data_IF_692899634227
#
_entry.id   IF_692899634227
#
_cell.length_a   1.000
_cell.length_b   1.000
_cell.length_c   1.000
_cell.angle_alpha   90.00
_cell.angle_beta   90.00
_cell.angle_gamma   90.00
#
_symmetry.space_group_name_H-M   'P 1'
#
loop_
_entity.id
_entity.type
_entity.pdbx_description
1 polymer ?
#
# COMPACT_ATOMS: atom_id res chain seq x y z
N UNK A 1 12.52 17.46 -8.81
CA UNK A 1 11.99 15.74 -8.64
C UNK A 1 13.05 15.41 -8.87
N UNK A 2 13.66 14.18 -8.71
CA UNK A 2 13.90 13.04 -9.68
C UNK A 2 13.25 11.99 -8.87
N UNK A 3 13.84 10.64 -9.96
CA UNK A 3 13.29 9.44 -9.27
C UNK A 3 14.51 8.58 -9.65
N UNK A 4 14.42 7.70 -8.56
CA UNK A 4 15.46 6.24 -8.65
C UNK A 4 14.98 5.23 -8.31
N UNK A 5 14.87 4.07 -9.40
CA UNK A 5 14.18 2.72 -9.02
C UNK A 5 15.56 1.88 -8.37
N UNK A 6 15.48 1.18 -7.82
CA UNK A 6 16.44 -0.24 -7.07
C UNK A 6 16.75 -1.31 -8.08
N UNK A 7 15.78 -1.18 -9.11
CA UNK A 7 15.37 -1.83 -9.85
C UNK A 7 15.44 -1.52 -11.11
N UNK A 8 15.86 -2.84 -12.38
CA UNK A 8 15.22 -2.58 -13.41
C UNK A 8 14.37 -2.44 -14.26
N UNK A 9 13.38 -2.11 -15.08
CA UNK A 9 12.36 -1.94 -15.73
C UNK A 9 12.08 -3.11 -15.96
N UNK A 10 11.16 -3.94 -15.19
CA UNK A 10 10.63 -5.12 -15.55
C UNK A 10 9.81 -5.55 -16.23
N UNK A 11 8.93 -4.60 -16.74
CA UNK A 11 7.65 -4.32 -17.88
C UNK A 11 7.87 -3.05 -18.54
N UNK A 12 6.83 -2.82 -19.40
CA UNK A 12 6.99 -1.80 -19.87
C UNK A 12 5.66 -1.14 -19.02
N UNK A 13 5.54 -0.07 -19.10
CA UNK A 13 4.29 1.26 -18.13
C UNK A 13 2.93 0.25 -18.74
N UNK A 14 2.39 -0.30 -18.23
CA UNK A 14 0.99 -0.64 -18.49
C UNK A 14 -0.40 0.30 -18.40
N UNK A 15 -0.49 1.15 -18.02
CA UNK A 15 -1.20 1.96 -17.71
C UNK A 15 -0.93 3.15 -18.26
N UNK A 16 -1.74 3.94 -18.74
CA UNK A 16 -1.33 5.40 -19.32
C UNK A 16 -1.10 6.17 -18.08
N UNK A 17 -1.54 6.12 -17.04
CA UNK A 17 -0.79 7.35 -15.62
C UNK A 17 0.69 6.39 -16.01
N UNK A 18 1.11 5.75 -15.93
CA UNK A 18 2.80 5.28 -15.88
C UNK A 18 3.06 6.21 -16.55
N UNK A 19 2.85 5.96 -18.15
CA UNK A 19 3.43 6.80 -19.07
C UNK A 19 3.48 8.27 -18.89
N UNK A 20 2.57 9.03 -18.22
CA UNK A 20 2.89 10.24 -17.83
C UNK A 20 3.84 10.83 -16.77
N UNK A 21 4.53 9.49 -16.29
CA UNK A 21 6.01 10.31 -15.22
C UNK A 21 6.72 11.62 -15.91
N UNK A 22 6.51 12.74 -15.40
CA UNK A 22 7.09 13.76 -16.29
C UNK A 22 9.23 13.54 -15.38
N UNK A 23 8.78 13.60 -14.71
CA UNK A 23 10.57 13.34 -14.12
C UNK A 23 11.13 12.41 -14.55
N UNK A 24 12.68 12.64 -14.53
CA UNK A 24 13.41 11.60 -15.29
C UNK A 24 13.51 10.69 -14.07
N UNK A 25 13.54 9.37 -14.68
CA UNK A 25 13.41 8.04 -13.70
C UNK A 25 15.03 7.38 -14.20
N UNK A 26 15.81 7.08 -12.89
CA UNK A 26 17.46 6.13 -13.25
C UNK A 26 17.37 5.15 -12.73
N UNK A 27 17.55 4.28 -13.68
CA UNK A 27 17.37 2.70 -13.10
C UNK A 27 18.56 2.38 -12.28
N UNK A 28 18.79 1.48 -10.92
CA UNK A 28 19.52 1.43 -10.52
C UNK A 28 19.79 -0.22 -10.75
N UNK A 29 19.34 -1.25 -11.78
CA UNK A 29 19.20 -2.63 -12.03
C UNK A 29 20.64 -3.16 -12.06
N UNK A 30 20.54 -4.47 -12.53
CA UNK A 30 21.80 -5.20 -12.55
C UNK A 30 22.72 -4.49 -13.64
N UNK A 31 22.60 -4.01 -14.74
CA UNK A 31 23.50 -2.71 -15.17
C UNK A 31 24.21 -1.96 -14.34
N UNK A 32 23.99 -1.31 -13.56
CA UNK A 32 24.49 -0.67 -12.58
C UNK A 32 25.75 -1.04 -11.60
N UNK A 33 25.92 -2.62 -11.35
CA UNK A 33 26.29 -3.54 -10.71
C UNK A 33 28.07 -2.90 -10.09
N UNK A 34 28.32 -2.76 -11.46
CA UNK A 34 29.55 -2.14 -11.63
C UNK A 34 30.33 -0.55 -11.31
N UNK A 35 29.67 -0.21 -11.12
CA UNK A 35 29.21 1.39 -10.51
C UNK A 35 29.32 1.30 -9.11
N UNK A 36 27.79 0.66 -8.62
CA UNK A 36 27.59 0.24 -7.09
C UNK A 36 28.86 -0.86 -6.77
N UNK A 37 30.03 -1.19 -7.45
CA UNK A 37 30.99 -2.14 -6.55
C UNK A 37 31.98 -1.45 -6.27
N UNK A 38 32.34 -0.38 -7.45
CA UNK A 38 33.47 0.22 -7.53
C UNK A 38 33.01 1.71 -6.27
N UNK A 39 31.79 2.34 -6.26
CA UNK A 39 31.85 3.01 -5.25
C UNK A 39 32.10 2.60 -3.97
N UNK A 40 31.14 1.36 -3.74
CA UNK A 40 32.00 0.82 -2.36
C UNK A 40 33.18 0.01 -2.17
N UNK A 41 34.08 0.04 -2.86
CA UNK A 41 35.37 -0.40 -2.81
C UNK A 41 36.36 0.97 -2.75
N UNK A 42 35.35 2.26 -2.82
CA UNK A 42 36.08 3.91 -2.73
C UNK A 42 35.45 4.51 -1.59
N UNK A 43 34.08 3.34 -0.36
CA UNK A 43 33.87 3.95 0.64
C UNK A 43 34.72 4.67 1.58
N UNK A 44 35.69 3.95 1.73
CA UNK A 44 36.80 4.40 2.99
C UNK A 44 36.81 6.17 2.55
N UNK A 45 37.68 6.31 1.40
CA UNK A 45 38.44 7.24 0.72
C UNK A 45 37.49 8.36 0.44
N UNK A 46 36.08 8.16 -0.05
CA UNK A 46 34.91 9.20 -0.41
C UNK A 46 34.68 9.35 1.12
N UNK A 47 34.22 8.85 1.76
CA UNK A 47 33.57 8.85 3.44
C UNK A 47 33.65 8.87 5.14
N UNK A 48 35.33 8.74 4.71
CA UNK A 48 35.91 8.60 5.97
C UNK A 48 35.64 6.63 6.58
N UNK A 49 36.76 6.33 7.15
CA UNK A 49 36.44 5.75 8.51
C UNK A 49 35.61 4.87 8.91
N UNK A 50 34.62 5.88 9.29
CA UNK A 50 33.17 5.42 10.35
C UNK A 50 32.14 5.07 9.28
N UNK A 51 31.92 5.70 7.97
CA UNK A 51 31.41 4.74 7.02
C UNK A 51 31.16 3.71 7.11
N UNK A 52 32.62 2.85 7.01
CA UNK A 52 32.69 1.23 7.05
C UNK A 52 32.19 0.69 8.11
N UNK A 53 32.47 0.91 9.34
CA UNK A 53 31.68 0.82 10.43
C UNK A 53 30.00 0.41 10.28
N UNK A 54 29.75 2.20 9.76
CA UNK A 54 28.08 1.86 9.58
C UNK A 54 28.06 1.09 8.54
N UNK A 55 28.05 0.63 7.59
CA UNK A 55 27.70 -0.21 6.71
C UNK A 55 28.17 -1.88 6.91
N UNK A 56 28.63 -1.81 7.84
CA UNK A 56 28.92 -3.09 8.56
C UNK A 56 27.69 -3.50 9.64
N UNK A 57 27.42 -2.40 10.40
CA UNK A 57 26.34 -2.54 10.92
C UNK A 57 24.90 -2.29 10.61
N UNK A 58 24.54 -1.79 8.84
CA UNK A 58 23.69 -1.86 8.40
C UNK A 58 23.48 -3.57 7.83
N UNK A 59 24.44 -4.22 7.02
CA UNK A 59 24.72 -5.35 6.84
C UNK A 59 25.20 -6.76 7.75
N UNK A 60 25.61 -7.08 8.93
CA UNK A 60 25.52 -7.76 9.85
C UNK A 60 24.34 -8.00 10.83
N UNK A 61 23.00 -7.80 9.70
CA UNK A 61 22.01 -8.17 10.87
C UNK A 61 21.50 -9.31 10.59
N UNK A 62 20.61 -9.70 11.55
CA UNK A 62 19.44 -10.86 11.64
C UNK A 62 18.79 -10.85 10.59
N UNK A 63 18.71 -11.26 9.19
CA UNK A 63 17.81 -10.94 8.26
C UNK A 63 17.01 -11.79 8.12
N UNK A 64 15.72 -12.10 8.03
CA UNK A 64 14.79 -13.30 7.77
C UNK A 64 14.97 -13.98 6.59
N UNK A 65 15.72 -13.64 5.29
CA UNK A 65 15.71 -15.06 4.50
C UNK A 65 17.12 -14.46 3.84
N UNK A 66 17.78 -15.33 2.87
CA UNK A 66 18.63 -15.02 2.01
C UNK A 66 18.25 -13.99 0.89
N UNK A 67 16.95 -13.63 0.71
CA UNK A 67 16.49 -12.44 -0.79
C UNK A 67 16.36 -11.35 0.01
N UNK A 68 15.87 -11.28 1.25
CA UNK A 68 16.49 -10.12 2.47
C UNK A 68 17.58 -9.73 2.57
N UNK A 69 18.30 -10.52 3.08
CA UNK A 69 19.46 -10.09 2.89
C UNK A 69 20.61 -9.72 1.72
N UNK A 70 20.37 -10.34 0.26
CA UNK A 70 20.54 -9.58 -0.93
C UNK A 70 20.21 -8.16 -1.11
N UNK A 71 18.47 -7.76 -0.79
CA UNK A 71 17.88 -6.96 -1.15
C UNK A 71 18.56 -5.89 -0.03
N UNK A 72 18.83 -5.89 1.02
CA UNK A 72 19.67 -4.84 1.91
C UNK A 72 20.94 -4.95 1.25
N UNK A 73 21.74 -5.79 0.80
CA UNK A 73 23.76 -5.10 0.51
C UNK A 73 22.93 -4.58 -0.82
N UNK A 74 22.01 -4.62 -2.17
CA UNK A 74 21.73 -3.79 -3.03
C UNK A 74 21.69 -2.65 -2.76
N UNK A 75 20.06 -2.32 -1.61
CA UNK A 75 20.01 -1.49 -1.23
C UNK A 75 21.22 -0.13 -0.57
N UNK A 76 21.64 -1.01 -0.02
CA UNK A 76 23.32 -0.45 0.70
C UNK A 76 23.81 -0.05 -0.11
N UNK A 77 24.42 -0.81 -1.38
CA UNK A 77 25.13 -0.54 -2.44
C UNK A 77 24.93 0.77 -2.82
N UNK A 78 23.53 0.66 -3.50
CA UNK A 78 22.76 1.42 -3.78
C UNK A 78 22.96 3.16 -3.13
N UNK A 79 22.45 3.14 -2.02
CA UNK A 79 22.35 4.16 -0.93
C UNK A 79 23.94 4.71 -0.68
N UNK A 80 24.95 4.23 -0.90
CA UNK A 80 26.50 5.22 -1.13
C UNK A 80 26.83 5.48 -2.20
N UNK A 81 26.40 4.70 -3.26
CA UNK A 81 26.43 5.28 -4.97
C UNK A 81 25.40 6.95 -4.79
N UNK A 82 24.33 6.52 -4.28
CA UNK A 82 23.27 7.59 -4.27
C UNK A 82 23.39 8.81 -3.69
N UNK A 83 24.34 8.26 -2.42
CA UNK A 83 24.94 9.77 -1.40
C UNK A 83 25.41 10.81 -2.19
N UNK A 84 26.27 10.30 -3.29
CA UNK A 84 27.53 11.27 -3.70
C UNK A 84 26.40 12.12 -4.90
N UNK A 85 25.54 11.40 -5.86
CA UNK A 85 25.05 11.69 -7.10
C UNK A 85 23.70 12.60 -6.38
N UNK A 86 23.28 12.75 -5.00
CA UNK A 86 22.92 13.94 -4.20
C UNK A 86 23.36 14.98 -3.92
N UNK A 87 24.59 14.66 -3.45
CA UNK A 87 25.38 16.11 -3.05
C UNK A 87 25.28 16.59 -4.61
N UNK A 88 26.34 16.14 -5.67
CA UNK A 88 26.27 16.86 -6.67
C UNK A 88 25.26 17.44 -7.40
N UNK A 89 23.97 16.80 -7.08
CA UNK A 89 22.77 17.49 -7.36
C UNK A 89 21.69 18.09 -6.64
N UNK A 90 22.93 18.27 -5.57
CA UNK A 90 21.61 19.49 -4.74
C UNK A 90 20.66 19.51 -3.89
N UNK A 91 20.19 17.96 -3.72
CA UNK A 91 19.10 17.22 -3.28
C UNK A 91 18.94 17.88 -1.65
N UNK A 92 17.69 18.25 -1.41
CA UNK A 92 17.51 18.79 -0.24
C UNK A 92 16.78 17.79 0.60
N UNK A 93 16.41 17.01 0.03
CA UNK A 93 15.61 16.13 0.78
C UNK A 93 15.38 14.51 0.18
N UNK A 94 15.15 13.55 0.63
CA UNK A 94 15.41 12.03 0.16
C UNK A 94 14.16 11.17 0.41
N UNK A 95 13.50 10.66 -0.42
CA UNK A 95 11.89 10.04 0.55
C UNK A 95 12.10 8.91 -0.32
N UNK A 96 11.72 7.81 0.49
CA UNK A 96 11.82 6.49 0.02
C UNK A 96 10.83 5.82 0.24
N UNK A 97 9.64 5.26 -1.18
CA UNK A 97 8.52 4.94 -1.06
C UNK A 97 7.49 3.68 -0.14
N UNK A 98 9.21 3.19 0.46
CA UNK A 98 8.48 1.92 1.20
C UNK A 98 9.87 2.08 2.23
N UNK A 99 9.70 1.04 3.75
CA UNK A 99 10.23 0.99 4.70
C UNK A 99 10.94 -0.41 3.95
N UNK A 100 11.42 -0.71 3.29
CA UNK A 100 12.49 -2.25 3.13
C UNK A 100 13.32 -1.42 2.37
N UNK A 101 13.99 -2.32 1.52
CA UNK A 101 15.00 -1.66 0.45
C UNK A 101 15.40 -0.33 0.16
N UNK A 102 13.84 0.49 -0.53
CA UNK A 102 14.17 1.96 -0.29
C UNK A 102 14.50 2.85 0.54
N UNK A 103 14.12 2.42 1.57
CA UNK A 103 14.16 3.21 3.00
C UNK A 103 15.96 2.73 3.77
N UNK A 104 16.40 2.14 3.35
CA UNK A 104 17.56 0.90 3.65
C UNK A 104 18.61 2.03 2.80
N UNK A 105 18.54 2.18 1.30
CA UNK A 105 19.16 2.61 0.43
C UNK A 105 19.33 4.91 0.67
N UNK A 106 17.53 5.00 1.09
CA UNK A 106 17.73 6.16 1.50
C UNK A 106 18.65 6.71 2.91
N UNK A 107 18.26 5.67 3.91
CA UNK A 107 18.63 5.66 5.10
C UNK A 107 20.48 5.89 4.81
N UNK A 108 21.17 4.97 4.34
CA UNK A 108 22.46 4.95 3.94
C UNK A 108 22.95 6.09 3.02
N UNK A 109 22.01 6.96 2.38
CA UNK A 109 22.93 8.09 1.18
C UNK A 109 22.28 9.09 2.10
N UNK A 110 21.45 9.14 3.54
CA UNK A 110 21.68 10.34 4.23
C UNK A 110 22.78 10.55 5.10
N UNK A 111 22.84 9.10 5.62
CA UNK A 111 23.88 8.69 6.77
C UNK A 111 25.76 9.24 6.33
N UNK A 112 24.99 9.07 4.94
CA UNK A 112 26.57 9.65 4.07
C UNK A 112 26.03 10.98 3.84
N UNK A 113 25.21 11.34 3.06
CA UNK A 113 25.61 12.96 2.66
C UNK A 113 25.14 14.02 3.62
N UNK A 114 24.82 13.93 5.15
CA UNK A 114 23.94 14.67 5.60
C UNK A 114 22.27 14.93 5.16
N UNK A 115 22.35 14.69 3.91
CA UNK A 115 20.64 14.99 3.86
C UNK A 115 19.44 14.04 4.55
N UNK A 116 18.92 14.88 4.93
CA UNK A 116 17.53 14.13 5.56
C UNK A 116 16.79 13.61 4.65
N UNK A 117 16.06 12.05 5.21
CA UNK A 117 15.51 11.52 4.53
C UNK A 117 13.74 11.12 5.22
N UNK A 118 13.32 11.18 4.79
CA UNK A 118 12.01 10.06 4.95
C UNK A 118 11.32 8.92 4.42
N UNK A 119 10.34 8.48 4.98
CA UNK A 119 9.74 7.01 4.17
C UNK A 119 8.50 7.17 4.38
N UNK A 120 7.45 6.25 3.13
CA UNK A 120 6.50 5.56 3.66
C UNK A 120 6.37 3.94 4.17
N UNK A 121 5.74 3.68 5.04
CA UNK A 121 5.63 2.54 5.35
C UNK A 121 4.45 2.28 5.15
N UNK A 122 3.73 0.95 4.61
CA UNK A 122 2.73 0.35 4.72
C UNK A 122 2.66 -1.15 4.77
N UNK A 123 1.36 -1.73 4.74
CA UNK A 123 1.35 -2.86 5.03
C UNK A 123 2.22 -4.26 5.30
N UNK A 124 3.03 -4.09 3.80
CA UNK A 124 3.91 -5.70 2.86
C UNK A 124 4.87 -5.09 3.67
N UNK A 125 5.44 -3.75 3.86
CA UNK A 125 6.90 -3.60 4.53
C UNK A 125 7.40 -3.59 6.08
N UNK A 126 5.77 -3.41 6.78
CA UNK A 126 5.76 -3.66 7.94
C UNK A 126 5.29 -4.90 8.47
N UNK A 127 4.56 -5.78 7.76
CA UNK A 127 4.17 -7.08 8.33
C UNK A 127 4.87 -8.06 7.33
N UNK A 128 5.67 -8.54 7.25
CA UNK A 128 7.13 -8.21 8.64
C UNK A 128 7.67 -7.70 8.44
N UNK A 129 8.21 -6.55 9.14
CA UNK A 129 9.45 -6.08 8.87
C UNK A 129 10.51 -6.63 8.46
N UNK A 130 11.52 -5.72 7.88
CA UNK A 130 13.16 -5.99 7.16
C UNK A 130 14.24 -6.38 8.00
N UNK A 131 13.60 -6.07 9.50
CA UNK A 131 15.00 -6.13 10.92
C UNK A 131 15.89 -4.81 11.11
N UNK A 132 15.63 -3.86 10.30
CA UNK A 132 16.17 -2.77 10.42
C UNK A 132 14.70 -1.52 10.67
N UNK A 133 13.78 -1.82 10.68
CA UNK A 133 12.67 -1.26 10.82
C UNK A 133 13.00 0.19 11.91
N UNK A 134 13.75 -0.13 13.12
CA UNK A 134 13.57 0.27 14.43
C UNK A 134 14.21 1.51 14.25
N UNK A 135 15.64 1.47 13.69
CA UNK A 135 17.02 1.91 13.21
C UNK A 135 16.66 3.25 12.11
N UNK A 136 15.69 2.89 10.96
CA UNK A 136 14.68 3.46 10.07
C UNK A 136 14.02 4.85 10.77
N UNK A 137 13.25 4.03 11.69
CA UNK A 137 11.97 5.09 12.36
C UNK A 137 13.23 6.36 13.06
N UNK A 138 14.43 6.04 13.96
CA UNK A 138 14.91 6.27 14.74
C UNK A 138 16.21 7.94 13.69
N UNK A 139 16.27 7.47 12.30
CA UNK A 139 16.93 7.94 11.55
C UNK A 139 16.46 9.00 10.60
N UNK A 140 15.26 8.91 10.46
CA UNK A 140 14.82 9.08 9.82
C UNK A 140 13.99 11.00 10.33
N UNK A 141 13.84 11.69 9.58
CA UNK A 141 12.67 13.11 9.76
C UNK A 141 11.37 13.15 9.81
N UNK A 142 10.76 12.60 8.67
CA UNK A 142 9.63 12.09 8.73
C UNK A 142 9.08 10.64 8.25
N UNK A 143 8.12 10.01 8.94
CA UNK A 143 7.86 8.32 8.67
C UNK A 143 6.34 8.60 8.22
N UNK A 144 6.06 8.63 7.22
CA UNK A 144 4.28 8.89 6.17
C UNK A 144 3.82 7.41 6.63
N UNK A 145 2.84 6.55 7.39
CA UNK A 145 1.74 5.74 6.95
C UNK A 145 0.63 6.13 6.34
N UNK A 146 0.15 4.91 5.70
CA UNK A 146 -0.93 5.31 4.93
C UNK A 146 -2.30 4.51 5.23
N UNK A 147 -2.57 4.34 6.56
CA UNK A 147 -3.58 4.07 7.79
C UNK A 147 -3.21 4.51 8.95
N UNK A 148 -4.38 4.41 10.32
CA UNK A 148 -4.29 5.17 11.21
C UNK A 148 -3.50 3.86 12.12
N UNK A 149 -4.04 2.70 11.59
CA UNK A 149 -3.79 1.29 12.28
C UNK A 149 -2.16 1.46 12.05
N UNK A 150 -1.28 1.77 10.61
CA UNK A 150 0.34 1.33 10.58
C UNK A 150 0.72 2.55 11.65
N UNK A 151 0.33 4.08 11.50
CA UNK A 151 0.72 4.67 12.66
C UNK A 151 0.93 4.71 14.15
N UNK A 152 -0.10 4.18 14.19
CA UNK A 152 -0.43 3.64 16.05
C UNK A 152 0.41 2.37 15.88
N UNK A 153 0.53 1.23 14.75
CA UNK A 153 1.45 0.46 15.19
C UNK A 153 3.04 1.03 15.20
N UNK A 154 3.03 1.92 14.95
CA UNK A 154 4.82 2.37 14.17
C UNK A 154 5.32 3.19 15.58
N UNK A 155 3.99 3.76 16.57
CA UNK A 155 4.24 4.50 17.54
C UNK A 155 4.34 4.08 18.39
N UNK A 156 3.55 2.61 18.77
CA UNK A 156 3.83 1.79 19.56
C UNK A 156 5.28 1.00 19.76
N UNK A 157 5.75 0.95 18.83
CA UNK A 157 6.58 0.03 18.62
C UNK A 157 8.00 1.10 18.93
N UNK A 158 8.21 1.93 18.55
CA UNK A 158 9.11 3.15 18.45
C UNK A 158 8.36 4.53 19.09
N UNK A 159 8.11 4.74 20.42
CA UNK A 159 7.27 5.98 21.41
C UNK A 159 8.25 7.24 21.53
N UNK A 160 9.66 6.89 21.35
CA UNK A 160 10.56 8.33 21.17
C UNK A 160 10.25 8.60 19.82
N UNK A 161 10.07 7.68 18.83
CA UNK A 161 10.06 8.89 17.42
C UNK A 161 8.60 8.75 16.66
N UNK A 162 7.41 8.72 17.98
CA UNK A 162 5.80 9.02 17.44
C UNK A 162 5.28 10.41 16.85
N UNK A 163 6.22 11.74 17.10
CA UNK A 163 5.97 12.62 16.84
C UNK A 163 6.00 13.08 15.31
N UNK A 164 7.34 12.19 14.62
CA UNK A 164 7.66 12.36 13.45
C UNK A 164 6.64 11.52 12.72
N UNK A 165 5.95 10.43 12.80
CA UNK A 165 5.43 9.54 12.47
C UNK A 165 3.84 10.33 11.71
N UNK A 166 3.20 10.20 10.69
CA UNK A 166 2.38 10.78 10.50
C UNK A 166 1.40 9.80 9.53
N UNK A 167 0.00 9.84 9.63
CA UNK A 167 -0.90 9.33 8.63
C UNK A 167 -1.19 10.35 7.97
N UNK A 168 -0.99 9.97 6.69
CA UNK A 168 -1.32 10.72 5.02
C UNK A 168 -1.61 9.46 4.15
N UNK A 169 -3.02 9.16 4.21
CA UNK A 169 -3.67 8.12 3.64
C UNK A 169 -3.16 8.09 1.90
N UNK A 170 -3.20 6.93 1.54
CA UNK A 170 -3.84 6.82 -0.24
C UNK A 170 -4.65 7.42 -0.83
N UNK A 171 -4.81 8.05 -2.15
CA UNK A 171 -6.27 8.65 -2.25
C UNK A 171 -6.47 7.50 -3.41
N UNK A 172 -8.04 8.00 -4.08
CA UNK A 172 -8.56 7.76 -5.16
C UNK A 172 -8.65 8.94 -6.69
N UNK A 173 -8.78 9.06 -7.62
CA UNK A 173 -9.21 9.85 -8.12
C UNK A 173 -10.48 9.93 -8.09
N UNK A 174 -10.91 11.35 -7.67
CA UNK A 174 -12.73 10.60 -7.40
C UNK A 174 -13.58 10.76 -8.55
N UNK A 175 -14.62 10.26 -8.70
CA UNK A 175 -15.34 9.87 -9.64
C UNK A 175 -16.26 11.01 -10.09
N UNK A 176 -16.24 11.75 -11.34
CA UNK A 176 -17.12 12.61 -11.61
C UNK A 176 -18.80 12.27 -11.37
N UNK A 177 -19.04 11.04 -11.81
CA UNK A 177 -20.65 11.09 -11.62
C UNK A 177 -20.76 9.36 -11.10
N UNK A 178 -21.48 9.10 -10.03
CA UNK A 178 -21.82 8.22 -9.83
C UNK A 178 -23.05 7.36 -10.93
N UNK A 179 -23.02 6.00 -11.49
CA UNK A 179 -24.21 5.55 -11.90
C UNK A 179 -25.62 5.58 -11.45
N UNK A 180 -26.85 5.82 -12.04
CA UNK A 180 -27.91 6.00 -11.50
C UNK A 180 -28.26 5.09 -10.76
N UNK A 181 -29.12 5.60 -9.59
CA UNK A 181 -29.45 4.58 -8.81
C UNK A 181 -30.58 3.70 -9.27
N UNK A 182 -30.04 1.94 -9.00
CA UNK A 182 -30.71 1.09 -9.40
C UNK A 182 -31.56 0.28 -8.44
N UNK A 183 -32.67 -0.28 -8.67
CA UNK A 183 -32.99 -1.28 -7.86
C UNK A 183 -32.52 -2.40 -7.65
N UNK A 184 -32.28 -3.06 -6.46
CA UNK A 184 -31.41 -3.90 -6.26
C UNK A 184 -32.42 -5.10 -6.14
N UNK A 185 -32.38 -6.07 -6.67
CA UNK A 185 -33.12 -7.34 -6.43
C UNK A 185 -32.55 -8.77 -7.21
N UNK A 186 -32.85 -9.21 -6.82
CA UNK A 186 -33.09 -11.07 -7.04
C UNK A 186 -32.72 -11.21 -8.75
N UNK A 187 -31.75 -12.14 -9.16
CA UNK A 187 -30.29 -12.19 -8.66
C UNK A 187 -29.68 -11.37 -8.22
N UNK A 188 -28.93 -11.03 -7.06
CA UNK A 188 -27.89 -10.13 -6.27
C UNK A 188 -26.71 -10.24 -7.04
N UNK A 189 -25.85 -8.93 -7.82
CA UNK A 189 -24.83 -9.21 -8.52
C UNK A 189 -23.85 -8.56 -7.17
N UNK A 190 -23.30 -10.08 -7.13
CA UNK A 190 -22.03 -9.63 -5.66
C UNK A 190 -20.83 -9.54 -6.98
N UNK A 191 -19.63 -8.65 -6.36
CA UNK A 191 -18.60 -8.24 -6.86
C UNK A 191 -17.52 -8.49 -5.72
N UNK A 192 -16.18 -8.96 -6.03
CA UNK A 192 -15.14 -8.85 -5.58
C UNK A 192 -13.82 -9.04 -6.52
N UNK A 193 -12.73 -8.27 -6.17
CA UNK A 193 -11.92 -7.55 -7.06
C UNK A 193 -10.71 -7.76 -6.34
N UNK A 194 -9.54 -8.57 -6.97
CA UNK A 194 -7.89 -7.90 -6.61
C UNK A 194 -7.22 -9.25 -7.07
N UNK A 195 -6.07 -9.43 -6.60
CA UNK A 195 -5.24 -10.15 -6.52
C UNK A 195 -5.78 -11.30 -6.38
N UNK A 196 -5.58 -12.86 -6.63
CA UNK A 196 -6.19 -13.77 -5.89
C UNK A 196 -5.15 -14.78 -5.21
N UNK A 197 -4.44 -14.00 -3.95
CA UNK A 197 -3.74 -14.16 -2.79
C UNK A 197 -3.95 -14.47 -1.75
N UNK A 198 -3.05 -15.52 -0.51
CA UNK A 198 -4.10 -15.73 0.64
C UNK A 198 -4.58 -14.74 1.29
N UNK A 199 -4.45 -13.62 1.48
CA UNK A 199 -4.51 -12.13 2.28
C UNK A 199 -5.92 -11.76 1.53
N UNK A 200 -6.71 -11.96 0.56
CA UNK A 200 -7.30 -11.73 0.29
C UNK A 200 -8.71 -11.88 0.86
N UNK A 201 -8.62 -13.84 1.25
CA UNK A 201 -9.66 -14.58 1.98
C UNK A 201 -10.59 -15.11 1.40
N UNK A 202 -10.39 -15.30 -0.43
CA UNK A 202 -11.27 -15.36 -1.18
C UNK A 202 -11.89 -17.01 -1.02
N UNK A 203 -10.93 -18.20 -0.21
CA UNK A 203 -11.52 -18.85 0.10
C UNK A 203 -12.70 -19.08 1.11
N UNK A 204 -12.58 -17.67 2.25
CA UNK A 204 -13.52 -17.99 2.76
C UNK A 204 -15.35 -17.26 2.13
N UNK A 205 -14.97 -16.11 1.47
CA UNK A 205 -15.82 -15.89 0.87
C UNK A 205 -16.59 -17.14 -0.29
N UNK A 206 -16.19 -17.61 -0.87
CA UNK A 206 -16.76 -18.82 -1.44
C UNK A 206 -17.71 -19.87 -0.13
N UNK A 207 -16.47 -20.09 1.11
CA UNK A 207 -17.67 -20.86 2.01
C UNK A 207 -19.29 -19.95 2.57
N UNK A 208 -18.84 -18.84 2.58
CA UNK A 208 -19.91 -17.83 3.07
C UNK A 208 -21.18 -17.52 1.80
N UNK A 209 -20.59 -17.64 0.49
CA UNK A 209 -21.36 -18.01 -0.91
C UNK A 209 -22.02 -19.80 -0.76
N UNK A 210 -21.46 -20.62 -0.27
CA UNK A 210 -22.08 -21.84 -0.29
C UNK A 210 -23.13 -22.39 1.03
N UNK A 211 -22.91 -21.08 2.08
CA UNK A 211 -24.37 -21.02 3.39
C UNK A 211 -25.66 -20.22 2.31
N UNK A 212 -24.54 -19.25 2.01
CA UNK A 212 -26.08 -18.14 1.18
C UNK A 212 -27.08 -19.05 0.14
N UNK A 213 -25.96 -19.98 -0.73
CA UNK A 213 -26.78 -20.65 -1.30
C UNK A 213 -27.76 -21.93 -0.67
N UNK A 214 -27.68 -22.32 0.70
CA UNK A 214 -28.18 -23.12 1.63
C UNK A 214 -29.42 -22.76 1.72
N UNK A 215 -29.32 -21.17 2.06
CA UNK A 215 -30.64 -20.25 2.91
C UNK A 215 -31.19 -19.91 1.63
N UNK A 216 -31.08 -20.48 0.30
CA UNK A 216 -32.07 -20.38 -0.82
C UNK A 216 -31.84 -18.09 -1.41
N UNK A 217 -30.78 -17.33 -0.86
CA UNK A 217 -30.48 -17.01 -1.69
C UNK A 217 -29.57 -16.57 -2.66
N UNK A 218 -30.49 -15.86 -3.51
CA UNK A 218 -30.48 -15.94 -5.15
C UNK A 218 -29.29 -14.73 -5.48
N UNK A 219 -28.20 -15.38 -5.87
CA UNK A 219 -26.88 -14.47 -6.33
C UNK A 219 -26.18 -15.10 -7.75
N UNK A 220 -25.56 -13.95 -8.04
CA UNK A 220 -24.39 -14.22 -8.75
C UNK A 220 -23.17 -13.31 -8.37
N UNK A 221 -21.84 -14.34 -7.98
CA UNK A 221 -20.58 -13.57 -7.66
C UNK A 221 -19.88 -13.82 -9.06
N UNK A 222 -19.30 -12.16 -9.04
CA UNK A 222 -18.21 -12.14 -10.00
C UNK A 222 -16.93 -11.94 -8.85
N UNK A 223 -16.12 -13.09 -9.40
CA UNK A 223 -14.77 -13.15 -8.52
C UNK A 223 -13.68 -12.47 -9.62
N UNK A 224 -13.60 -11.15 -9.69
CA UNK A 224 -12.46 -10.74 -10.66
C UNK A 224 -10.96 -10.62 -10.07
N UNK A 225 -10.34 -11.04 -10.81
CA UNK A 225 -8.69 -10.73 -10.57
C UNK A 225 -7.91 -12.39 -11.24
N UNK A 226 -6.72 -12.22 -10.99
CA UNK A 226 -5.97 -13.32 -11.25
C UNK A 226 -4.50 -13.22 -9.92
N UNK A 227 -4.10 -14.49 -10.12
CA UNK A 227 -3.10 -15.28 -8.83
C UNK A 227 -2.85 -16.83 -8.77
N UNK A 228 -2.04 -17.10 -7.98
CA UNK A 228 -1.06 -18.03 -7.87
C UNK A 228 -2.79 -19.26 -7.15
N UNK A 229 -3.71 -18.66 -6.48
CA UNK A 229 -5.25 -19.38 -5.14
C UNK A 229 -5.94 -20.07 -7.04
N UNK A 230 -5.55 -19.20 -7.92
CA UNK A 230 -7.04 -19.43 -8.86
C UNK A 230 -7.16 -20.60 -9.13
N UNK A 231 -6.38 -21.80 -9.10
CA UNK A 231 -6.71 -23.48 -9.68
C UNK A 231 -7.44 -23.72 -8.15
N UNK A 232 -6.78 -23.05 -6.92
CA UNK A 232 -7.84 -23.84 -5.82
C UNK A 232 -8.88 -23.07 -5.68
N UNK A 233 -9.20 -22.09 -5.79
CA UNK A 233 -11.27 -20.88 -6.17
C UNK A 233 -11.61 -21.82 -6.70
N UNK A 234 -11.06 -22.71 -8.30
CA UNK A 234 -12.06 -22.89 -9.03
C UNK A 234 -12.60 -24.10 -8.70
N UNK A 235 -11.70 -25.10 -7.47
CA UNK A 235 -12.04 -26.17 -7.32
C UNK A 235 -13.00 -26.42 -5.75
N UNK A 236 -12.40 -25.18 -5.17
CA UNK A 236 -13.63 -24.72 -4.29
C UNK A 236 -14.67 -24.26 -4.64
N UNK A 237 -15.01 -24.22 -6.00
CA UNK A 237 -16.52 -23.30 -6.73
C UNK A 237 -16.99 -24.91 -7.25
N UNK A 238 -16.42 -25.86 -7.69
CA UNK A 238 -16.91 -27.14 -7.94
C UNK A 238 -17.15 -28.46 -6.54
N UNK A 239 -16.44 -27.99 -5.44
CA UNK A 239 -16.56 -28.91 -4.51
C UNK A 239 -18.08 -28.06 -3.68
N UNK A 240 -18.36 -26.87 -3.50
CA UNK A 240 -19.47 -25.86 -2.63
C UNK A 240 -20.94 -25.91 -3.64
N UNK A 241 -20.21 -26.81 -4.99
CA UNK A 241 -21.74 -26.47 -5.82
C UNK A 241 -22.14 -24.93 -6.24
N UNK A 242 -21.21 -24.67 -6.39
CA UNK A 242 -21.41 -23.10 -7.04
C UNK A 242 -21.18 -22.55 -8.05
N UNK A 243 -21.09 -23.70 -9.02
CA UNK A 243 -21.15 -23.40 -10.71
C UNK A 243 -22.18 -22.97 -10.60
N UNK A 244 -22.27 -22.08 -11.92
CA UNK A 244 -23.18 -21.18 -12.55
C UNK A 244 -23.58 -20.02 -11.45
N UNK A 245 -23.21 -20.10 -10.32
CA UNK A 245 -23.76 -18.92 -9.13
C UNK A 245 -21.93 -17.98 -8.83
N UNK A 246 -21.05 -18.78 -9.66
CA UNK A 246 -19.72 -18.26 -9.43
C UNK A 246 -18.88 -18.13 -10.76
N UNK A 247 -18.15 -16.91 -11.31
CA UNK A 247 -17.80 -16.13 -12.48
C UNK A 247 -16.27 -16.04 -12.43
N UNK A 248 -15.21 -17.04 -12.64
CA UNK A 248 -13.53 -16.05 -12.23
C UNK A 248 -13.14 -15.53 -13.76
N UNK A 249 -13.93 -14.69 -14.16
CA UNK A 249 -13.22 -13.42 -15.51
C UNK A 249 -12.10 -13.89 -15.66
N UNK A 250 -10.80 -13.89 -14.49
CA UNK A 250 -9.76 -13.19 -14.40
C UNK A 250 -9.22 -12.13 -14.54
N UNK A 251 -7.76 -11.90 -14.83
CA UNK A 251 -7.44 -10.63 -14.67
C UNK A 251 -8.27 -9.46 -15.44
N UNK A 252 -8.82 -8.71 -14.94
CA UNK A 252 -9.70 -7.50 -15.52
C UNK A 252 -8.42 -6.08 -15.04
N UNK A 253 -8.75 -5.32 -16.75
CA UNK A 253 -8.16 -4.05 -16.70
C UNK A 253 -8.31 -2.57 -15.74
N UNK A 254 -7.82 -1.80 -14.96
CA UNK A 254 -8.15 -1.31 -14.51
C UNK A 254 -9.48 -0.17 -14.42
N UNK A 255 -9.16 0.59 -16.43
CA UNK A 255 -10.18 0.63 -17.16
C UNK A 255 -11.61 0.31 -17.21
N UNK A 256 -11.85 -1.06 -16.79
CA UNK A 256 -13.02 -1.67 -16.76
C UNK A 256 -13.77 -1.79 -15.24
N UNK A 257 -13.22 -1.68 -14.25
CA UNK A 257 -13.19 -1.78 -12.89
C UNK A 257 -14.76 -1.03 -12.50
N UNK A 258 -14.73 0.60 -12.98
CA UNK A 258 -15.99 1.63 -12.95
C UNK A 258 -16.92 0.60 -13.61
N UNK A 259 -17.26 -0.54 -14.52
CA UNK A 259 -17.93 -0.83 -15.18
C UNK A 259 -19.04 -1.90 -14.01
N UNK A 260 -17.70 -3.25 -13.89
CA UNK A 260 -18.39 -3.90 -12.42
C UNK A 260 -18.88 -3.36 -11.89
N UNK A 261 -18.20 -2.37 -10.56
CA UNK A 261 -18.36 -1.69 -9.91
C UNK A 261 -20.32 -0.79 -10.17
N UNK A 262 -20.43 -0.42 -11.44
CA UNK A 262 -21.50 0.05 -11.50
C UNK A 262 -22.66 -0.97 -11.41
N UNK A 263 -22.02 -2.40 -12.10
CA UNK A 263 -23.39 -3.21 -12.33
C UNK A 263 -23.21 -3.78 -10.81
N UNK A 264 -22.41 -3.63 -9.79
CA UNK A 264 -22.55 -4.69 -8.77
C UNK A 264 -23.32 -4.19 -7.80
N UNK A 265 -24.60 -4.96 -7.05
CA UNK A 265 -25.62 -4.67 -6.07
C UNK A 265 -24.72 -4.68 -4.19
N UNK A 266 -23.20 -5.37 -4.81
CA UNK A 266 -22.85 -5.86 -3.34
C UNK A 266 -21.19 -5.79 -3.67
N UNK A 267 -20.52 -5.21 -3.10
CA UNK A 267 -18.95 -5.30 -2.88
C UNK A 267 -18.32 -6.10 -1.87
N UNK A 268 -17.76 -7.15 -1.92
CA UNK A 268 -17.17 -7.98 -0.69
C UNK A 268 -15.39 -8.27 -0.76
N UNK A 269 -15.39 -7.54 0.74
CA UNK A 269 -13.85 -6.87 0.66
C UNK A 269 -13.22 -8.57 1.89
N UNK A 270 -13.24 -9.86 1.96
CA UNK A 270 -13.39 -10.52 2.79
C UNK A 270 -11.40 -10.97 3.22
N UNK A 271 -10.83 -9.87 3.26
CA UNK A 271 -8.93 -9.54 3.85
C UNK A 271 -9.18 -10.62 4.95
N UNK A 272 -7.71 -10.96 5.17
CA UNK A 272 -7.24 -11.94 6.53
C UNK A 272 -5.83 -11.44 6.75
N UNK A 273 -5.45 -11.77 7.75
CA UNK A 273 -3.82 -11.65 7.88
C UNK A 273 -3.64 -13.21 7.09
N UNK A 274 -2.70 -13.32 6.42
CA UNK A 274 -1.90 -14.66 5.79
C UNK A 274 -1.35 -15.01 6.90
N UNK A 275 -1.02 -16.66 6.56
CA UNK A 275 -0.12 -17.48 7.56
C UNK A 275 1.33 -16.34 7.60
N UNK A 276 1.82 -16.08 6.10
CA UNK A 276 3.17 -15.39 6.20
C UNK A 276 3.39 -14.05 6.89
N UNK A 277 2.24 -13.25 7.74
CA UNK A 277 1.44 -12.28 8.21
C UNK A 277 1.24 -10.96 7.66
N UNK A 278 1.66 -11.20 6.03
CA UNK A 278 0.71 -10.46 4.75
C UNK A 278 -0.46 -9.83 5.02
N UNK A 279 -0.60 -8.59 4.86
CA UNK A 279 -2.05 -8.15 5.02
C UNK A 279 -1.91 -7.20 3.93
N UNK A 280 -3.56 -6.58 4.04
CA UNK A 280 -3.66 -5.30 3.21
C UNK A 280 -4.02 -4.22 4.13
N UNK A 281 -3.62 -2.81 3.60
CA UNK A 281 -3.80 -1.77 4.89
C UNK A 281 -5.66 -1.30 4.49
N UNK A 282 -5.40 -0.19 3.38
CA UNK A 282 -6.92 -0.21 2.84
C UNK A 282 -6.49 -0.48 1.04
N UNK A 283 -7.13 -1.51 0.65
CA UNK A 283 -7.54 -2.08 -0.71
C UNK A 283 -8.46 -1.01 -1.56
N UNK A 284 -7.54 -0.07 -2.51
CA UNK A 284 -8.12 1.16 -2.91
C UNK A 284 -9.60 0.49 -3.55
N UNK A 285 -9.67 -0.93 -3.97
CA UNK A 285 -11.00 -0.72 -5.04
C UNK A 285 -12.14 -1.04 -3.64
N UNK A 286 -11.93 -0.89 -2.71
CA UNK A 286 -12.90 -0.57 -1.55
C UNK A 286 -13.20 0.64 -1.29
N UNK A 287 -12.38 1.75 -1.24
CA UNK A 287 -12.60 3.45 -1.58
C UNK A 287 -13.51 3.72 -3.30
N UNK A 288 -13.18 2.98 -4.46
CA UNK A 288 -13.47 2.91 -5.51
C UNK A 288 -15.13 2.28 -5.56
N UNK A 289 -15.17 1.29 -5.21
CA UNK A 289 -16.78 0.63 -4.45
C UNK A 289 -17.56 1.78 -4.16
N UNK A 290 -16.96 2.50 -2.84
CA UNK A 290 -17.76 3.38 -1.98
C UNK A 290 -18.39 4.76 -2.96
N UNK A 291 -16.99 5.10 -3.73
CA UNK A 291 -17.28 5.86 -4.77
C UNK A 291 -18.62 5.78 -5.81
N UNK A 292 -18.39 4.91 -6.23
CA UNK A 292 -19.63 3.86 -7.19
C UNK A 292 -21.07 3.76 -6.60
N UNK A 293 -20.95 4.16 -4.81
CA UNK A 293 -22.21 3.95 -4.39
C UNK A 293 -22.34 2.37 -4.31
N UNK A 294 -21.28 1.61 -4.13
CA UNK A 294 -21.68 0.60 -3.92
C UNK A 294 -21.72 0.03 -2.80
N UNK A 295 -22.59 -0.73 -1.63
CA UNK A 295 -22.63 -1.23 -0.28
C UNK A 295 -21.65 -1.95 -0.30
N UNK A 296 -20.31 -2.10 0.65
CA UNK A 296 -19.69 -2.66 0.90
C UNK A 296 -19.79 -3.64 2.21
N UNK A 297 -19.27 -5.00 1.99
CA UNK A 297 -19.28 -5.85 3.15
C UNK A 297 -17.53 -6.23 3.32
N UNK A 298 -16.83 -5.99 4.28
CA UNK A 298 -15.22 -6.07 4.63
C UNK A 298 -15.33 -6.96 5.67
N UNK A 299 -14.00 -7.27 6.01
CA UNK A 299 -13.46 -7.78 7.24
C UNK A 299 -12.67 -6.66 8.18
N UNK A 300 -12.95 -7.11 9.36
CA UNK A 300 -11.88 -6.43 10.20
C UNK A 300 -10.44 -6.04 10.76
N UNK A 301 -9.54 -5.50 9.28
CA UNK A 301 -8.48 -5.89 9.66
C UNK A 301 -7.93 -4.61 8.80
N UNK A 302 -6.86 -4.18 9.84
CA UNK A 302 -5.86 -3.25 9.44
C UNK A 302 -6.64 -1.75 9.01
N UNK A 303 -6.29 -1.38 8.37
CA UNK A 303 -6.99 0.30 7.77
C UNK A 303 -8.54 0.03 7.30
N UNK A 304 -9.52 -1.17 7.53
CA UNK A 304 -10.59 -1.12 6.81
C UNK A 304 -11.83 -0.52 7.78
N UNK A 305 -11.24 -0.77 9.11
CA UNK A 305 -12.60 -0.06 10.09
C UNK A 305 -12.38 1.16 10.31
N UNK A 306 -11.37 1.84 9.47
CA UNK A 306 -10.94 3.35 8.93
C UNK A 306 -11.97 4.00 8.40
N UNK A 307 -12.45 2.96 7.44
CA UNK A 307 -13.41 3.24 5.97
C UNK A 307 -14.85 2.75 6.10
N UNK A 308 -14.46 1.23 6.55
CA UNK A 308 -16.13 0.30 6.35
C UNK A 308 -16.03 0.98 7.91
N UNK A 309 -17.07 1.47 8.46
CA UNK A 309 -17.87 1.90 10.02
C UNK A 309 -19.12 1.05 10.11
N UNK A 310 -19.30 -0.09 10.87
CA UNK A 310 -20.40 -0.43 11.30
C UNK A 310 -21.65 0.60 11.66
N UNK A 311 -22.83 0.34 10.85
CA UNK A 311 -23.93 0.92 10.80
C UNK A 311 -23.92 2.35 10.13
N UNK A 312 -22.67 2.54 9.55
CA UNK A 312 -22.58 3.94 8.90
C UNK A 312 -22.31 3.67 7.66
N UNK A 313 -21.06 2.92 6.83
CA UNK A 313 -20.63 3.18 5.63
C UNK A 313 -20.56 1.91 5.00
N UNK A 314 -21.02 1.04 6.04
CA UNK A 314 -20.83 -0.48 5.36
C UNK A 314 -21.18 -1.90 6.29
N UNK A 315 -20.56 -2.95 5.89
CA UNK A 315 -20.67 -3.95 7.05
C UNK A 315 -19.02 -4.41 7.62
N UNK A 316 -18.89 -4.58 8.66
CA UNK A 316 -17.48 -5.10 9.15
C UNK A 316 -17.55 -5.93 9.56
N UNK A 317 -17.29 -7.10 9.43
CA UNK A 317 -16.97 -8.50 9.66
C UNK A 317 -16.08 -9.22 10.80
N UNK A 318 -15.59 -10.13 10.97
CA UNK A 318 -14.37 -10.99 12.05
C UNK A 318 -14.37 -11.31 10.73
N UNK A 319 -12.35 -11.53 10.60
CA UNK A 319 -11.96 -12.28 9.23
C UNK A 319 -11.93 -13.28 9.49
N UNK A 320 -11.53 -14.76 8.93
CA UNK A 320 -12.01 -16.28 8.60
C UNK A 320 -12.82 -16.49 8.88
N UNK A 321 -14.22 -15.75 9.54
CA UNK A 321 -15.32 -16.12 10.10
C UNK A 321 -16.27 -16.17 8.82
N UNK A 322 -16.59 -17.50 8.01
CA UNK A 322 -17.82 -17.36 6.52
C UNK A 322 -19.15 -17.20 6.85
N UNK A 323 -19.36 -17.59 8.80
CA UNK A 323 -20.76 -17.62 9.06
C UNK A 323 -20.98 -15.85 9.08
N UNK A 324 -20.23 -15.28 9.87
CA UNK A 324 -20.12 -14.18 10.59
C UNK A 324 -20.81 -13.31 8.99
N UNK A 325 -19.56 -13.64 7.59
CA UNK A 325 -19.31 -12.76 6.30
C UNK A 325 -21.21 -13.01 5.52
N UNK A 326 -21.28 -14.50 5.91
CA UNK A 326 -22.47 -14.76 5.19
C UNK A 326 -23.81 -14.24 5.76
N UNK A 327 -24.02 -13.41 7.09
CA UNK A 327 -24.89 -12.33 7.80
C UNK A 327 -25.15 -11.37 7.28
N UNK A 328 -23.35 -10.91 7.31
CA UNK A 328 -23.69 -9.47 6.48
C UNK A 328 -23.78 -9.18 5.12
N UNK A 329 -23.45 -10.52 4.33
CA UNK A 329 -23.94 -10.23 2.93
C UNK A 329 -25.41 -10.43 3.07
N UNK A 330 -26.04 -10.95 3.37
CA UNK A 330 -27.42 -11.14 3.74
C UNK A 330 -28.23 -10.04 4.27
N UNK A 331 -27.64 -9.60 5.34
CA UNK A 331 -28.37 -8.27 5.76
C UNK A 331 -27.98 -7.31 4.45
N UNK A 332 -27.11 -7.13 4.21
CA UNK A 332 -27.06 -6.23 3.28
C UNK A 332 -27.58 -5.95 1.83
N UNK A 333 -28.31 -7.12 1.71
CA UNK A 333 -28.93 -7.70 0.35
C UNK A 333 -30.58 -7.99 0.67
N UNK A 334 -30.70 -7.99 1.94
CA UNK A 334 -32.21 -7.88 2.45
C UNK A 334 -33.18 -6.52 2.40
N UNK A 335 -32.20 -5.23 3.36
CA UNK A 335 -32.36 -3.94 3.40
C UNK A 335 -31.80 -2.90 2.22
N UNK A 336 -32.37 -3.32 1.09
CA UNK A 336 -31.69 -2.10 -0.10
C UNK A 336 -31.79 -0.77 0.06
N UNK A 337 -32.85 -0.31 0.97
CA UNK A 337 -32.72 1.45 1.55
C UNK A 337 -31.25 1.64 2.45
N UNK A 338 -31.53 0.78 3.27
CA UNK A 338 -30.06 0.79 4.36
C UNK A 338 -29.02 0.75 3.90
N UNK A 339 -28.46 -0.43 3.10
CA UNK A 339 -27.64 -0.62 2.33
C UNK A 339 -27.12 0.88 0.90
N UNK A 340 -27.95 1.62 0.52
CA UNK A 340 -28.03 3.17 0.02
C UNK A 340 -27.27 4.17 0.82
N UNK A 341 -28.18 3.83 2.25
CA UNK A 341 -27.72 4.98 3.27
C UNK A 341 -26.39 5.21 3.32
N UNK A 342 -25.65 3.50 3.91
CA UNK A 342 -24.49 3.52 3.86
C UNK A 342 -23.27 3.51 2.65
N UNK A 343 -23.89 3.25 1.70
CA UNK A 343 -23.22 3.72 0.47
C UNK A 343 -22.63 4.92 0.59
N UNK A 344 -23.85 5.58 0.41
CA UNK A 344 -23.69 7.42 0.11
C UNK A 344 -22.80 7.79 1.65
N UNK A 345 -23.08 7.72 2.79
CA UNK A 345 -21.82 8.28 3.68
C UNK A 345 -20.85 7.62 3.40
N UNK A 346 -20.70 6.13 3.03
CA UNK A 346 -18.95 5.74 2.71
C UNK A 346 -18.60 6.44 1.39
N UNK A 347 -19.27 6.81 0.38
CA UNK A 347 -19.13 8.16 -0.83
C UNK A 347 -18.41 9.07 0.04
N UNK A 348 -19.30 9.86 0.85
CA UNK A 348 -18.77 11.01 1.78
C UNK A 348 -17.82 10.89 2.38
N UNK A 349 -17.27 9.96 3.19
CA UNK A 349 -16.07 9.43 3.83
C UNK A 349 -15.22 10.05 2.72
N UNK A 350 -15.20 8.75 1.72
CA UNK A 350 -14.20 8.52 0.81
C UNK A 350 -13.74 10.22 0.50
N UNK A 351 -14.84 10.71 -0.57
CA UNK A 351 -14.67 12.07 -0.89
C UNK A 351 -13.65 13.42 0.05
N UNK A 352 -14.23 13.04 0.81
CA UNK A 352 -13.39 13.89 2.29
C UNK A 352 -11.83 13.69 2.69
N UNK A 353 -11.78 12.31 2.96
CA UNK A 353 -10.80 11.87 3.41
C UNK A 353 -9.43 11.33 2.77
N UNK A 354 -9.91 10.94 1.33
CA UNK A 354 -9.32 10.29 0.27
C UNK A 354 -9.43 10.68 -1.05
N UNK A 355 -9.26 11.95 -1.01
CA UNK A 355 -9.04 12.35 -2.13
C UNK A 355 -7.18 12.18 -2.69
N UNK A 356 -7.11 11.71 -3.71
CA UNK A 356 -5.10 11.78 -4.06
C UNK A 356 -5.25 13.32 -4.23
N UNK A 357 -5.33 13.68 -4.69
CA UNK A 357 -5.45 15.31 -4.87
C UNK A 357 -4.18 16.14 -3.84
N UNK A 358 -5.78 16.19 -2.91
CA UNK A 358 -5.52 16.80 -1.80
C UNK A 358 -4.53 16.07 -0.34
N UNK A 359 -4.16 14.89 -0.39
CA UNK A 359 -3.55 13.98 0.14
C UNK A 359 -1.97 14.21 -0.23
N UNK A 360 -1.59 14.20 -1.53
CA UNK A 360 -0.23 14.32 -2.32
C UNK A 360 0.19 15.99 -2.06
N UNK A 361 -1.11 16.93 -1.73
CA UNK A 361 -0.88 18.41 -1.46
C UNK A 361 -0.20 18.43 -0.23
N UNK A 362 -0.62 17.97 0.67
CA UNK A 362 -0.83 17.56 2.13
C UNK A 362 0.76 17.21 2.09
N UNK A 363 1.34 16.36 1.35
CA UNK A 363 2.41 14.93 1.68
C UNK A 363 3.74 16.30 1.34
N UNK A 364 3.48 16.87 -0.12
CA UNK A 364 3.99 17.65 -0.60
C UNK A 364 4.71 18.79 0.26
N UNK A 365 3.72 19.20 0.75
CA UNK A 365 3.57 20.27 1.74
C UNK A 365 4.70 19.97 2.89
N UNK A 366 5.00 18.83 3.70
CA UNK A 366 5.33 18.15 4.45
C UNK A 366 7.08 17.98 4.09
N UNK A 367 7.25 17.80 2.62
CA UNK A 367 8.47 17.34 2.18
C UNK A 367 8.92 18.71 1.68
N UNK A 368 8.34 20.33 1.26
CA UNK A 368 8.82 21.16 0.67
C UNK A 368 9.38 21.97 2.45
N UNK A 369 8.79 21.46 3.60
CA UNK A 369 9.00 22.05 4.97
C UNK A 369 10.47 21.42 5.37
N UNK A 370 10.73 20.13 5.16
CA UNK A 370 12.03 19.57 5.37
C UNK A 370 13.39 20.02 4.33
N UNK A 371 12.53 20.63 3.56
CA UNK A 371 13.75 21.03 2.60
C UNK A 371 14.20 22.25 2.94
N UNK A 372 13.55 22.82 3.29
CA UNK A 372 13.64 24.45 3.47
C UNK A 372 14.37 24.85 5.14
N UNK A 373 14.06 23.99 5.65
CA UNK A 373 14.66 23.82 6.87
C UNK A 373 16.40 23.79 7.00
N UNK A 374 16.21 22.66 6.04
CA UNK A 374 17.87 22.38 5.34
C UNK A 374 18.72 23.69 5.05
N UNK A 375 18.15 24.51 3.27
CA UNK A 375 18.29 25.42 3.13
C UNK A 375 18.89 26.42 4.23
N UNK A 376 18.03 26.90 5.19
CA UNK A 376 18.25 28.08 6.42
C UNK A 376 19.44 26.96 7.24
N UNK A 377 19.97 26.06 7.48
CA UNK A 377 20.67 25.46 8.12
C UNK A 377 21.79 25.29 7.91
N UNK A 378 22.10 25.34 6.28
CA UNK A 378 23.25 25.56 5.45
C UNK A 378 23.92 26.64 5.06
N UNK A 379 23.09 27.68 5.50
CA UNK A 379 23.26 29.21 5.32
C UNK A 379 23.81 29.79 6.47
N UNK A 380 22.85 29.31 7.61
CA UNK A 380 23.33 29.99 8.65
C UNK A 380 24.81 29.48 9.28
N UNK A 381 25.09 27.92 9.07
CA UNK A 381 26.92 27.68 9.32
C UNK A 381 27.39 28.11 8.20
N UNK A 382 27.59 28.62 7.12
CA UNK A 382 28.16 29.27 6.27
C UNK A 382 28.24 30.51 6.50
N UNK A 383 27.41 31.28 7.29
CA UNK A 383 27.58 32.82 7.61
C UNK A 383 27.98 32.75 9.04
N UNK A 384 28.52 32.07 9.72
CA UNK A 384 29.38 31.56 11.40
C UNK A 384 30.92 30.96 10.62
N UNK A 385 31.11 30.85 9.55
CA UNK A 385 32.17 30.55 8.99
C UNK A 385 32.91 31.66 8.37
N UNK A 386 31.98 32.62 8.04
CA UNK A 386 32.80 34.21 7.68
C UNK A 386 32.72 35.04 8.62
N UNK A 387 32.68 34.73 10.02
CA UNK A 387 33.34 35.53 11.26
C UNK A 387 34.78 34.72 11.95
#
# INVERSE_FOLDING_TARGET
>A
MRVYTLYGPRRPARTAGMARVLAPVRHLGPPAAVKLLRDLARLGRDWGPGAGQFLRQVLLRRWRSLETAGEALWAAAAGVHLAKEFQIAGIGHIHAPWADGPATAAWVASRLSGIPFSFSARARDLHPPDGALLEKLAAASLVRTNTRAHERYLAALAPREAAKIVNIYNGVSLVPEPAPPRVRQPPFRLLALGRLVPKKGYAILLAACRLLAREGLDFHLTLAGDGPERRQLRRLIGRYGLKGRVTLPGFVPHREVPHLLQEADLFIMPSLIAPSGDRDGIPNVVLEALLHEVPVVATEISGLPEVIRPGTTGWLTRAADPERLARAMQEACADPREARRRALAGRDLVAREFDSKRNYTRLKALFDGLAGEQTGKQEAVKNRSHI
#
